data_IF_089528311321
#
_entry.id   IF_089528311321
#
_cell.length_a   1.000
_cell.length_b   1.000
_cell.length_c   1.000
_cell.angle_alpha   90.00
_cell.angle_beta   90.00
_cell.angle_gamma   90.00
#
_symmetry.space_group_name_H-M   'P 1'
#
loop_
_entity.id
_entity.type
_entity.pdbx_description
1 polymer ?
#
# COMPACT_ATOMS: atom_id res chain seq x y z
N UNK A 1 -2.01 -2.38 8.00
CA UNK A 1 -1.84 -1.33 8.83
C UNK A 1 -1.57 -0.29 7.07
N UNK A 2 -1.70 0.91 7.37
CA UNK A 2 -1.71 2.17 6.43
C UNK A 2 -0.10 2.17 6.17
N UNK A 3 -0.07 2.83 4.63
CA UNK A 3 1.57 3.02 4.49
C UNK A 3 2.18 4.88 4.23
N UNK A 4 2.84 5.08 4.87
CA UNK A 4 3.21 6.35 4.96
C UNK A 4 4.63 6.44 4.02
N UNK A 5 3.53 6.85 2.66
CA UNK A 5 4.85 6.55 1.30
C UNK A 5 5.97 7.36 1.14
N UNK A 6 7.25 7.39 1.06
CA UNK A 6 8.30 8.14 0.84
C UNK A 6 9.18 7.59 -0.47
N UNK A 7 8.90 7.69 -1.57
CA UNK A 7 9.38 7.35 -3.08
C UNK A 7 10.67 7.52 -2.81
N UNK A 8 11.34 6.83 -3.67
CA UNK A 8 12.81 7.08 -3.81
C UNK A 8 13.36 6.20 -5.11
N UNK A 9 12.95 5.48 -5.36
CA UNK A 9 13.48 4.91 -7.41
C UNK A 9 12.37 3.95 -7.56
N UNK A 10 12.56 3.55 -9.47
CA UNK A 10 11.63 2.53 -9.99
C UNK A 10 10.57 3.03 -9.94
N UNK A 11 10.07 1.88 -9.87
CA UNK A 11 7.92 1.93 -9.47
C UNK A 11 7.88 2.55 -8.33
N UNK A 12 8.46 3.08 -7.23
CA UNK A 12 7.72 3.72 -6.19
C UNK A 12 6.99 4.65 -6.26
N UNK A 13 7.19 5.79 -7.57
CA UNK A 13 6.38 6.77 -7.97
C UNK A 13 4.75 6.46 -8.36
N UNK A 14 4.85 5.65 -9.25
CA UNK A 14 3.32 4.41 -9.64
C UNK A 14 2.93 3.49 -8.43
N UNK A 15 3.18 3.06 -7.52
CA UNK A 15 3.20 2.20 -6.48
C UNK A 15 2.44 3.52 -5.20
N UNK A 16 2.96 4.55 -5.43
CA UNK A 16 2.56 5.55 -4.27
C UNK A 16 1.16 6.30 -4.70
N UNK A 17 1.20 6.53 -6.36
CA UNK A 17 -0.14 6.52 -6.33
C UNK A 17 -1.15 5.62 -6.22
N UNK A 18 -0.96 4.42 -6.55
CA UNK A 18 -2.04 2.95 -6.46
C UNK A 18 -2.18 3.30 -4.92
N UNK A 19 -1.56 3.21 -4.01
CA UNK A 19 -1.48 3.08 -2.36
C UNK A 19 -2.66 3.98 -2.03
N UNK A 20 -2.08 5.62 -2.51
CA UNK A 20 -2.84 6.45 -1.66
C UNK A 20 -4.32 7.38 -2.04
N UNK A 21 -3.79 7.23 -3.64
CA UNK A 21 -5.23 7.14 -5.03
C UNK A 21 -6.52 6.40 -5.12
N UNK A 22 -5.37 5.49 -5.10
CA UNK A 22 -6.05 4.21 -5.94
C UNK A 22 -7.12 2.86 -4.83
N UNK A 23 -6.23 2.71 -3.79
CA UNK A 23 -6.65 2.00 -2.48
C UNK A 23 -7.08 2.35 -1.37
N UNK A 24 -6.57 4.03 -1.38
CA UNK A 24 -6.70 5.07 -0.68
C UNK A 24 -6.66 4.16 1.03
N UNK A 25 -5.60 3.47 1.12
CA UNK A 25 -4.28 2.83 2.11
C UNK A 25 -3.17 3.20 2.82
N UNK A 26 -3.10 4.22 1.93
CA UNK A 26 -1.89 5.39 2.33
C UNK A 26 -2.06 6.71 2.01
N UNK A 27 -0.57 7.86 2.85
CA UNK A 27 -0.64 8.92 2.64
C UNK A 27 0.74 9.42 2.02
N UNK A 28 1.00 10.18 0.97
CA UNK A 28 2.58 10.69 0.74
C UNK A 28 3.04 11.70 1.40
N UNK A 29 4.04 10.95 2.70
CA UNK A 29 4.70 11.96 3.34
C UNK A 29 5.53 13.30 2.61
N UNK A 30 5.70 12.76 1.59
CA UNK A 30 6.66 13.83 0.14
C UNK A 30 7.16 13.29 -0.74
N UNK A 31 6.33 13.86 -2.11
CA UNK A 31 6.12 13.48 -3.25
C UNK A 31 6.82 13.38 -4.29
N UNK A 32 7.35 12.31 -5.24
CA UNK A 32 8.43 12.18 -5.89
C UNK A 32 9.00 13.22 -6.79
N UNK A 33 8.14 14.64 -7.14
CA UNK A 33 9.04 15.71 -7.77
C UNK A 33 10.30 16.13 -6.40
N UNK A 34 9.83 16.06 -5.16
CA UNK A 34 10.77 16.67 -4.24
C UNK A 34 11.65 15.44 -3.65
N UNK A 35 11.92 14.22 -4.26
CA UNK A 35 12.65 13.95 -3.76
C UNK A 35 13.79 13.75 -3.50
N UNK A 36 14.48 14.78 -3.83
CA UNK A 36 16.09 15.60 -3.25
C UNK A 36 15.87 16.22 -2.68
N UNK A 37 14.86 16.42 -2.23
CA UNK A 37 14.67 17.84 -0.63
C UNK A 37 14.25 16.80 0.64
N UNK A 38 15.21 17.55 1.22
CA UNK A 38 14.86 16.95 3.01
C UNK A 38 13.52 17.72 3.47
N UNK A 39 12.61 16.58 3.64
CA UNK A 39 11.47 16.86 4.58
C UNK A 39 12.11 17.16 6.46
N UNK A 40 11.18 18.10 6.39
CA UNK A 40 10.95 19.03 7.82
C UNK A 40 10.61 18.03 9.20
N UNK A 41 11.11 18.00 10.10
CA UNK A 41 10.93 17.07 11.05
C UNK A 41 9.29 17.08 11.45
N UNK A 42 8.74 18.27 11.48
CA UNK A 42 7.34 18.64 12.22
C UNK A 42 6.51 18.60 10.83
N UNK A 43 6.74 18.29 10.07
CA UNK A 43 5.94 17.46 8.67
C UNK A 43 5.83 15.71 8.65
N UNK A 44 7.06 15.33 9.16
CA UNK A 44 7.18 13.60 9.37
C UNK A 44 5.79 13.95 10.49
N UNK A 45 5.84 14.35 11.83
CA UNK A 45 5.57 15.01 12.96
C UNK A 45 4.16 14.45 12.67
N UNK A 46 3.68 15.62 11.47
CA UNK A 46 1.91 15.91 11.22
C UNK A 46 1.76 14.66 10.87
N UNK A 47 2.15 14.41 9.74
CA UNK A 47 1.66 12.89 8.76
C UNK A 47 1.56 12.16 9.55
N UNK A 48 2.68 11.26 10.37
CA UNK A 48 2.37 10.50 11.98
C UNK A 48 1.46 10.68 12.74
N UNK A 49 0.79 11.90 13.10
CA UNK A 49 -0.29 12.14 13.70
C UNK A 49 -1.38 11.95 13.24
N UNK A 50 -1.76 12.36 11.83
CA UNK A 50 -2.82 12.34 11.02
C UNK A 50 -3.41 10.62 11.08
N UNK A 51 -2.11 9.60 10.66
CA UNK A 51 -2.29 8.70 10.33
C UNK A 51 -2.36 7.44 11.85
N UNK A 52 -2.08 8.03 13.10
CA UNK A 52 -1.75 7.37 14.21
C UNK A 52 -3.24 7.67 14.88
N UNK A 53 -3.46 8.90 15.03
CA UNK A 53 -4.78 9.52 15.75
C UNK A 53 -6.02 10.05 15.09
N UNK A 54 -5.49 10.66 13.58
CA UNK A 54 -6.60 11.21 13.11
C UNK A 54 -7.69 10.10 12.64
N UNK A 55 -8.89 10.90 11.85
CA UNK A 55 -9.74 10.11 11.62
C UNK A 55 -9.53 9.25 10.37
N UNK A 56 -8.80 10.31 9.11
CA UNK A 56 -8.34 9.82 8.03
C UNK A 56 -6.88 8.41 8.13
N UNK A 57 -6.70 8.71 9.18
CA UNK A 57 -5.69 7.66 8.99
C UNK A 57 -6.84 6.24 10.04
N UNK A 58 -7.50 6.40 10.50
CA UNK A 58 -8.95 5.41 11.25
C UNK A 58 -9.53 4.50 9.80
N UNK A 59 -9.69 5.70 8.52
CA UNK A 59 -10.23 5.02 7.78
C UNK A 59 -9.44 4.14 6.87
N UNK A 60 -8.22 5.05 6.27
CA UNK A 60 -7.07 4.00 5.94
C UNK A 60 -6.76 2.83 6.95
N UNK A 61 -6.54 2.68 7.95
CA UNK A 61 -6.26 1.34 8.66
C UNK A 61 -7.52 0.56 8.38
N UNK A 62 -8.76 0.61 8.61
CA UNK A 62 -9.90 -0.18 8.13
C UNK A 62 -9.79 -0.47 6.96
N UNK A 63 -9.53 0.37 6.05
CA UNK A 63 -9.18 -0.28 4.11
C UNK A 63 -8.33 -1.19 4.24
N UNK A 64 -6.76 -1.06 4.77
CA UNK A 64 -5.79 -1.75 4.60
C UNK A 64 -5.92 -2.91 5.58
N UNK A 65 -7.62 -2.69 6.48
CA UNK A 65 -7.14 -4.27 7.15
C UNK A 65 -8.69 -5.39 6.22
N UNK A 66 -8.92 -4.40 5.60
CA UNK A 66 -10.30 -5.38 4.50
C UNK A 66 -9.58 -6.05 3.55
N UNK A 67 -8.53 -5.00 2.79
CA UNK A 67 -7.68 -5.48 1.88
C UNK A 67 -7.03 -6.27 2.20
N UNK A 68 -6.26 -6.41 3.56
CA UNK A 68 -5.22 -7.80 4.24
C UNK A 68 -6.06 -9.01 4.45
N UNK A 69 -7.64 -8.91 4.49
CA UNK A 69 -8.36 -10.23 4.44
C UNK A 69 -8.58 -10.39 3.68
N UNK A 70 -8.90 -10.02 2.43
CA UNK A 70 -9.24 -10.49 1.03
C UNK A 70 -8.44 -11.13 0.39
N UNK A 71 -6.63 -10.41 0.25
CA UNK A 71 -5.20 -11.10 0.02
C UNK A 71 -5.32 -12.65 0.57
N UNK A 72 -5.65 -12.30 1.93
CA UNK A 72 -5.18 -13.71 2.61
C UNK A 72 -6.50 -14.89 2.28
N UNK A 73 -7.87 -14.33 1.98
CA UNK A 73 -8.65 -15.11 1.06
C UNK A 73 -7.96 -15.60 0.25
N UNK A 74 -7.76 -14.87 -1.12
CA UNK A 74 -7.26 -15.25 -2.28
C UNK A 74 -5.86 -16.24 -2.40
N UNK A 75 -4.94 -16.07 -1.31
CA UNK A 75 -3.90 -16.69 -1.29
C UNK A 75 -4.12 -18.22 -0.41
N UNK A 76 -5.14 -18.43 0.36
CA UNK A 76 -5.45 -19.77 0.38
C UNK A 76 -5.99 -20.64 -0.54
N UNK A 77 -5.85 -22.13 -0.22
CA UNK A 77 -6.35 -23.59 -0.89
C UNK A 77 -8.02 -23.12 -1.67
N UNK A 78 -7.92 -23.20 -2.71
CA UNK A 78 -9.54 -22.74 -2.93
C UNK A 78 -9.40 -21.07 -3.41
N UNK A 79 -8.36 -19.99 -3.32
CA UNK A 79 -8.51 -18.53 -3.53
C UNK A 79 -7.80 -18.55 -4.76
N UNK A 80 -8.66 -17.57 -5.74
CA UNK A 80 -8.41 -17.07 -6.92
C UNK A 80 -6.75 -17.12 -7.14
N UNK A 81 -5.95 -16.84 -6.28
CA UNK A 81 -4.37 -16.57 -6.70
C UNK A 81 -4.13 -17.54 -6.36
N UNK A 82 -4.33 -18.63 -5.56
CA UNK A 82 -3.64 -19.84 -5.63
C UNK A 82 -4.40 -20.77 -6.84
N UNK A 83 -5.39 -20.86 -7.07
CA UNK A 83 -6.04 -21.51 -8.31
C UNK A 83 -5.61 -20.72 -9.58
N UNK A 84 -5.00 -19.82 -9.72
CA UNK A 84 -4.63 -18.58 -10.53
C UNK A 84 -2.82 -19.48 -11.25
N UNK A 85 -2.21 -19.47 -9.94
CA UNK A 85 -0.84 -20.26 -9.78
C UNK A 85 -0.56 -21.66 -9.92
N UNK A 86 -1.61 -22.09 -9.59
CA UNK A 86 -1.51 -23.89 -10.02
C UNK A 86 -2.06 -24.01 -11.25
N UNK A 87 -3.22 -23.56 -12.29
CA UNK A 87 -3.62 -23.45 -13.33
C UNK A 87 -2.33 -23.32 -14.14
N UNK A 88 -1.01 -22.38 -13.86
CA UNK A 88 0.43 -22.18 -14.18
C UNK A 88 1.19 -23.13 -14.50
N UNK A 89 1.40 -23.08 -13.16
CA UNK A 89 2.30 -24.94 -13.21
C UNK A 89 1.59 -26.13 -13.57
N UNK A 90 0.14 -26.24 -14.05
CA UNK A 90 -0.17 -27.38 -14.40
C UNK A 90 0.22 -26.98 -16.27
N UNK A 91 0.22 -25.57 -16.64
CA UNK A 91 0.34 -25.33 -18.24
C UNK A 91 1.75 -25.80 -18.57
N UNK A 92 2.97 -25.56 -17.09
CA UNK A 92 4.50 -25.51 -17.56
C UNK A 92 4.22 -27.04 -17.69
N UNK A 93 3.70 -27.89 -17.29
CA UNK A 93 4.25 -28.90 -17.02
C UNK A 93 3.63 -30.66 -18.13
N UNK A 94 2.88 -29.42 -19.28
CA UNK A 94 2.85 -30.24 -20.47
C UNK A 94 4.07 -29.90 -21.30
#
# INVERSE_FOLDING_TARGET
MPVMAWPMHSDQPTNVRLLAEGLKVGVVVRGWDHRREVVAAERVEEVVRMVMEGEEGRSMREKAREMGEAMRAAQKDGGSSKEAFDVLVAHWRR
#
